data_IF_731648332374
#
_entry.id   IF_731648332374
#
_cell.length_a   1.000
_cell.length_b   1.000
_cell.length_c   1.000
_cell.angle_alpha   90.00
_cell.angle_beta   90.00
_cell.angle_gamma   90.00
#
_symmetry.space_group_name_H-M   'P 1'
#
loop_
_entity.id
_entity.type
_entity.pdbx_description
1 polymer ?
#
# COMPACT_ATOMS: atom_id res chain seq x y z
N UNK A 1 -12.12 21.15 -15.53
CA UNK A 1 -11.70 19.94 -14.39
C UNK A 1 -11.82 18.54 -14.92
N UNK A 2 -10.88 18.18 -15.70
CA UNK A 2 -11.16 17.11 -16.71
C UNK A 2 -9.12 16.00 -16.68
N UNK A 3 -8.60 16.75 -14.98
CA UNK A 3 -7.49 16.07 -15.02
C UNK A 3 -7.19 15.13 -13.85
N UNK A 4 -8.32 14.80 -13.29
CA UNK A 4 -8.45 13.44 -12.27
C UNK A 4 -9.05 12.41 -12.38
N UNK A 5 -9.71 12.20 -13.49
CA UNK A 5 -10.21 11.29 -14.40
C UNK A 5 -9.17 10.14 -15.02
N UNK A 6 -8.10 10.79 -15.75
CA UNK A 6 -7.33 9.85 -16.40
C UNK A 6 -6.07 9.57 -15.05
N UNK A 7 -5.80 10.18 -14.45
CA UNK A 7 -5.21 9.67 -13.14
C UNK A 7 -5.54 8.54 -12.99
N UNK A 8 -6.97 8.59 -12.21
CA UNK A 8 -7.57 7.37 -11.68
C UNK A 8 -7.45 6.11 -12.18
N UNK A 9 -7.68 6.65 -13.61
CA UNK A 9 -7.74 5.07 -14.81
C UNK A 9 -6.40 4.61 -15.20
N UNK A 10 -5.02 5.15 -14.90
CA UNK A 10 -3.93 4.67 -14.98
C UNK A 10 -3.68 3.66 -13.85
N UNK A 11 -3.73 3.47 -12.78
CA UNK A 11 -3.14 2.93 -11.67
C UNK A 11 -4.11 1.67 -11.49
N UNK A 12 -5.48 2.24 -11.54
CA UNK A 12 -6.57 1.31 -11.17
C UNK A 12 -6.74 -0.10 -12.18
N UNK A 13 -6.07 0.34 -13.56
CA UNK A 13 -5.46 -1.19 -14.34
C UNK A 13 -4.33 -1.46 -14.20
N UNK A 14 -3.49 -1.49 -13.11
CA UNK A 14 -2.20 -1.92 -12.50
C UNK A 14 -2.34 -2.43 -10.92
N UNK A 15 -3.70 -2.05 -10.84
CA UNK A 15 -3.89 -3.15 -9.49
C UNK A 15 -4.39 -4.49 -9.73
N UNK A 16 -3.78 -5.38 -9.12
CA UNK A 16 -4.46 -7.09 -9.23
C UNK A 16 -5.42 -7.18 -9.13
N UNK A 17 -6.51 -7.89 -9.53
CA UNK A 17 -7.74 -8.29 -9.93
C UNK A 17 -8.11 -8.72 -8.62
N UNK A 18 -7.59 -9.50 -7.81
CA UNK A 18 -8.53 -9.16 -6.12
C UNK A 18 -8.41 -7.90 -5.13
N UNK A 19 -7.49 -7.46 -5.88
CA UNK A 19 -6.53 -6.00 -4.89
C UNK A 19 -8.18 -4.90 -5.43
N UNK A 20 -8.59 -5.21 -6.78
CA UNK A 20 -9.43 -4.28 -7.85
C UNK A 20 -10.58 -4.25 -6.68
N UNK A 21 -11.46 -5.69 -6.94
CA UNK A 21 -11.97 -5.94 -6.10
C UNK A 21 -12.76 -5.20 -4.61
N UNK A 22 -11.32 -5.95 -4.23
CA UNK A 22 -11.16 -4.63 -2.89
C UNK A 22 -11.45 -3.28 -2.18
N UNK A 23 -10.89 -2.49 -3.68
CA UNK A 23 -10.33 -1.44 -3.69
C UNK A 23 -11.71 -0.81 -3.32
N UNK A 24 -12.18 0.51 -2.73
CA UNK A 24 -12.82 1.30 -2.62
C UNK A 24 -13.27 2.31 -3.58
N UNK A 25 -14.33 2.24 -4.10
CA UNK A 25 -14.77 3.12 -5.45
C UNK A 25 -15.97 3.94 -5.02
N UNK A 26 -15.57 5.44 -6.01
CA UNK A 26 -16.06 6.52 -5.85
C UNK A 26 -17.55 6.39 -6.29
N UNK A 27 -18.68 6.75 -6.73
CA UNK A 27 -19.83 7.41 -7.25
C UNK A 27 -19.90 6.45 -8.26
N UNK A 28 -19.09 6.95 -9.00
CA UNK A 28 -19.10 6.45 -10.56
C UNK A 28 -18.24 5.12 -10.99
N UNK A 29 -18.59 4.33 -10.12
CA UNK A 29 -17.57 2.76 -9.85
C UNK A 29 -16.25 3.54 -10.06
N UNK A 30 -15.27 3.96 -10.20
CA UNK A 30 -13.89 4.12 -10.25
C UNK A 30 -13.24 3.86 -8.75
N UNK A 31 -11.80 2.79 -9.23
CA UNK A 31 -11.48 2.88 -7.71
C UNK A 31 -10.73 4.46 -7.45
N UNK A 32 -10.90 4.56 -5.82
CA UNK A 32 -10.25 5.32 -5.49
C UNK A 32 -9.35 6.15 -5.66
N UNK A 33 -8.21 6.93 -5.40
CA UNK A 33 -6.77 7.55 -6.22
C UNK A 33 -5.93 6.85 -4.72
N UNK A 34 -4.77 6.12 -5.11
CA UNK A 34 -4.01 5.69 -3.89
C UNK A 34 -2.75 6.49 -3.68
N UNK A 35 -2.85 6.74 -2.35
CA UNK A 35 -2.08 7.82 -1.82
C UNK A 35 -0.70 7.19 -0.79
N UNK A 36 0.57 7.49 -1.00
CA UNK A 36 1.39 6.97 -0.35
C UNK A 36 1.41 7.27 0.98
N UNK A 37 1.42 5.66 1.81
CA UNK A 37 1.64 5.63 2.77
C UNK A 37 3.31 5.64 3.63
N UNK A 38 3.16 4.74 3.34
CA UNK A 38 5.45 4.78 3.50
C UNK A 38 6.18 3.43 2.58
N UNK A 39 6.82 4.08 2.79
CA UNK A 39 8.35 2.90 2.13
C UNK A 39 9.13 2.03 3.76
N UNK A 40 8.48 0.47 3.14
CA UNK A 40 9.30 0.00 3.75
C UNK A 40 10.64 -1.22 2.85
N UNK A 41 11.84 -0.67 3.63
CA UNK A 41 12.92 -1.40 3.50
C UNK A 41 12.70 -2.68 2.92
N UNK A 42 13.18 -3.04 1.42
CA UNK A 42 13.01 -4.66 1.52
C UNK A 42 13.77 -5.70 2.15
N UNK A 43 14.28 -5.58 3.24
CA UNK A 43 15.11 -6.37 3.84
C UNK A 43 14.80 -6.36 4.97
N UNK A 44 13.16 -5.96 5.73
CA UNK A 44 13.25 -6.25 7.05
C UNK A 44 11.41 -6.66 6.77
N UNK A 45 11.14 -7.51 7.94
CA UNK A 45 10.22 -8.30 8.03
C UNK A 45 8.62 -7.34 7.91
N UNK A 46 8.86 -5.94 8.37
CA UNK A 46 7.83 -4.49 8.63
C UNK A 46 6.98 -4.73 7.06
N UNK A 47 7.65 -4.99 6.28
CA UNK A 47 6.34 -5.18 4.63
C UNK A 47 5.24 -6.29 4.95
N UNK A 48 5.61 -7.61 5.88
CA UNK A 48 4.41 -8.31 5.81
C UNK A 48 3.80 -8.24 7.03
N UNK A 49 4.52 -7.96 8.03
CA UNK A 49 3.38 -7.68 9.30
C UNK A 49 2.79 -6.23 8.79
N UNK A 50 3.52 -5.11 8.41
CA UNK A 50 2.48 -3.80 7.97
C UNK A 50 1.04 -4.19 6.99
N UNK A 51 1.71 -5.23 6.11
CA UNK A 51 0.23 -5.28 5.26
C UNK A 51 -0.87 -5.99 5.59
N UNK A 52 -0.06 -7.63 6.44
CA UNK A 52 -0.93 -8.32 7.18
C UNK A 52 -1.77 -7.62 8.19
N UNK A 53 -1.38 -6.35 8.83
CA UNK A 53 -2.40 -5.48 9.85
C UNK A 53 -2.96 -4.74 8.93
N UNK A 54 -2.97 -3.98 7.62
CA UNK A 54 -4.35 -3.64 7.57
C UNK A 54 -4.80 -4.53 6.63
N UNK A 55 -4.31 -5.42 6.36
CA UNK A 55 -5.69 -6.11 5.79
C UNK A 55 -6.10 -6.76 6.80
N UNK A 56 -5.73 -7.08 8.10
CA UNK A 56 -6.74 -7.53 9.35
C UNK A 56 -7.72 -6.41 9.60
N UNK A 57 -7.32 -5.22 9.53
CA UNK A 57 -8.37 -4.23 9.72
C UNK A 57 -8.76 -3.65 7.94
N UNK A 58 -9.38 -4.91 7.66
CA UNK A 58 -10.14 -3.95 6.16
C UNK A 58 -9.29 -3.24 4.83
N UNK A 59 -7.98 -2.52 5.22
CA UNK A 59 -7.85 -2.12 4.83
C UNK A 59 -6.91 -2.55 3.28
N UNK A 60 -7.40 -2.42 2.26
CA UNK A 60 -6.60 -2.62 1.36
C UNK A 60 -5.27 -1.83 0.82
N UNK A 61 -4.00 -2.56 0.44
CA UNK A 61 -3.04 -2.05 0.20
C UNK A 61 -2.47 -1.87 -1.26
N UNK A 62 -1.58 -1.04 -2.41
CA UNK A 62 -0.99 -1.54 -3.26
C UNK A 62 0.66 -1.39 -3.04
N UNK A 63 1.31 -2.23 -3.47
CA UNK A 63 2.21 -3.07 -2.99
C UNK A 63 3.54 -2.42 -4.65
N UNK A 64 3.88 -1.22 -4.73
CA UNK A 64 4.59 -0.60 -5.29
C UNK A 64 6.34 -0.91 -5.58
N UNK A 65 7.28 -2.17 -6.27
CA UNK A 65 8.45 -1.89 -5.96
C UNK A 65 8.97 -1.39 -6.86
N UNK A 66 9.67 -0.09 -6.81
CA UNK A 66 10.73 1.04 -7.76
C UNK A 66 11.75 0.19 -8.12
N UNK A 67 12.37 0.46 -9.20
CA UNK A 67 13.68 0.32 -9.49
C UNK A 67 13.90 -1.36 -10.20
N UNK A 68 12.93 -1.97 -10.72
CA UNK A 68 12.68 -3.56 -10.96
C UNK A 68 12.77 -4.11 -9.57
N UNK A 69 12.45 -3.60 -8.32
CA UNK A 69 12.82 -4.57 -7.22
C UNK A 69 11.35 -5.24 -6.96
N UNK A 70 10.80 -5.75 -8.16
CA UNK A 70 10.05 -7.22 -8.01
C UNK A 70 10.65 -8.03 -8.53
N UNK A 71 11.28 -7.57 -9.33
CA UNK A 71 12.37 -8.95 -10.12
C UNK A 71 12.85 -9.14 -8.90
N UNK A 72 13.90 -8.56 -8.40
CA UNK A 72 15.00 -8.73 -7.55
C UNK A 72 14.36 -9.65 -5.93
N UNK A 73 12.85 -9.02 -5.76
CA UNK A 73 12.57 -9.92 -4.84
C UNK A 73 11.82 -11.37 -4.99
N UNK A 74 11.46 -11.52 -6.33
CA UNK A 74 11.41 -12.94 -7.11
C UNK A 74 12.61 -13.45 -6.94
N UNK A 75 14.08 -13.53 -7.75
CA UNK A 75 15.14 -14.09 -7.85
C UNK A 75 15.35 -14.44 -6.50
N UNK A 76 15.79 -12.79 -5.56
CA UNK A 76 16.54 -12.92 -4.30
C UNK A 76 15.94 -13.20 -3.39
N UNK A 77 14.88 -13.18 -3.01
CA UNK A 77 13.84 -13.44 -2.29
C UNK A 77 13.78 -11.95 -1.39
N UNK A 78 15.01 -10.65 -1.81
CA UNK A 78 14.39 -9.12 -0.89
C UNK A 78 14.33 -8.42 -2.39
N UNK A 79 13.94 -7.17 -2.06
CA UNK A 79 13.90 -6.43 -2.49
C UNK A 79 15.06 -4.87 -2.68
N UNK A 80 15.79 -5.03 -3.09
CA UNK A 80 17.16 -4.13 -2.61
C UNK A 80 16.86 -2.53 -2.80
N UNK A 81 15.51 -2.37 -3.76
CA UNK A 81 15.10 -0.98 -2.81
C UNK A 81 13.76 -0.68 -2.44
N UNK A 82 13.55 -2.01 -1.85
CA UNK A 82 12.29 -2.04 -1.06
C UNK A 82 10.78 -1.78 -1.68
N UNK A 83 10.17 -1.40 -1.24
CA UNK A 83 8.56 -1.16 -1.45
C UNK A 83 7.96 -0.10 -0.91
N UNK A 84 7.18 0.63 -1.71
CA UNK A 84 6.38 1.88 -1.63
C UNK A 84 4.85 1.07 -1.31
N UNK A 85 4.45 1.56 -0.49
CA UNK A 85 3.00 1.01 -0.05
C UNK A 85 1.92 2.17 -0.26
N UNK A 86 1.29 1.73 -1.27
CA UNK A 86 -0.30 2.88 -1.11
C UNK A 86 -1.69 2.46 -0.54
N UNK A 87 -2.59 3.05 -0.07
CA UNK A 87 -3.79 3.09 0.36
C UNK A 87 -4.66 4.26 0.01
N UNK A 88 -5.94 3.82 -0.34
CA UNK A 88 -6.94 4.87 -1.13
C UNK A 88 -6.91 5.73 -0.23
N UNK A 89 -7.31 7.01 -0.89
CA UNK A 89 -7.85 8.03 -0.10
C UNK A 89 -8.36 8.26 0.99
N UNK A 90 -9.81 6.92 1.19
CA UNK A 90 -10.57 7.59 2.13
C UNK A 90 -10.44 7.20 3.26
N UNK A 91 -9.36 5.97 3.22
CA UNK A 91 -8.78 5.19 4.45
C UNK A 91 -7.41 5.37 4.64
N UNK A 92 -6.63 6.82 4.25
CA UNK A 92 -5.25 7.08 4.52
C UNK A 92 -4.87 7.52 5.83
N UNK A 93 -6.04 8.11 6.48
CA UNK A 93 -5.71 8.59 7.58
C UNK A 93 -6.07 7.40 8.87
N UNK A 94 -7.51 6.77 8.74
CA UNK A 94 -7.14 5.33 9.47
C UNK A 94 -5.64 4.48 9.35
N UNK A 95 -4.76 4.53 8.06
CA UNK A 95 -4.16 4.00 7.79
C UNK A 95 -2.80 3.78 8.49
N UNK A 96 -2.65 5.60 8.55
CA UNK A 96 -1.85 6.78 9.38
C UNK A 96 -1.49 6.65 10.50
N UNK A 97 -2.70 6.43 11.17
CA UNK A 97 -3.13 6.19 12.79
C UNK A 97 -2.37 4.68 13.19
N UNK A 98 -2.93 3.42 12.35
CA UNK A 98 -2.21 2.31 12.25
C UNK A 98 -0.82 1.94 12.22
N UNK A 99 -0.10 2.85 11.66
CA UNK A 99 1.19 2.42 11.87
C UNK A 99 2.07 3.79 12.72
N UNK A 100 1.32 4.48 13.08
CA UNK A 100 1.59 4.92 14.11
C UNK A 100 1.57 4.19 15.60
N UNK A 101 0.85 3.83 15.59
CA UNK A 101 0.13 2.84 16.81
C UNK A 101 1.33 1.73 16.73
N UNK A 102 1.32 1.32 15.49
CA UNK A 102 2.48 0.02 15.49
C UNK A 102 4.08 0.65 15.91
N UNK A 103 4.62 1.81 15.86
CA UNK A 103 5.71 2.51 15.76
C UNK A 103 5.76 2.55 17.79
N UNK A 104 4.95 3.73 18.14
CA UNK A 104 4.52 3.57 19.98
C UNK A 104 4.74 2.24 20.91
N UNK A 105 4.45 0.56 19.98
CA UNK A 105 4.18 -0.32 21.04
C UNK A 105 5.74 -0.87 21.12
N UNK A 106 6.57 0.08 20.56
CA UNK A 106 8.08 -0.28 20.97
C UNK A 106 8.73 0.37 21.69
N UNK A 107 8.02 1.39 22.80
CA UNK A 107 9.08 1.89 23.98
C UNK A 107 8.76 1.76 25.12
N UNK A 108 7.91 0.47 25.40
CA UNK A 108 7.55 -0.21 26.49
C UNK A 108 8.31 -1.25 26.90
N UNK A 109 9.40 -1.67 26.71
CA UNK A 109 10.36 -2.84 27.54
C UNK A 109 11.30 -2.71 27.49
N UNK A 110 11.78 -2.02 28.84
CA UNK A 110 12.87 -1.98 29.72
C UNK A 110 14.33 -1.08 29.93
#
# INVERSE_FOLDING_TARGET
MEETGKASAEWGRQLPGDLYERWPKDEAGQPEPPVYLCHCKGIDMDETMLVTRLEAFGIPCLRQYPNDGQFGKLILGISGSGVDIFVPASVWEDACELIRESDDETEEEQ
#
